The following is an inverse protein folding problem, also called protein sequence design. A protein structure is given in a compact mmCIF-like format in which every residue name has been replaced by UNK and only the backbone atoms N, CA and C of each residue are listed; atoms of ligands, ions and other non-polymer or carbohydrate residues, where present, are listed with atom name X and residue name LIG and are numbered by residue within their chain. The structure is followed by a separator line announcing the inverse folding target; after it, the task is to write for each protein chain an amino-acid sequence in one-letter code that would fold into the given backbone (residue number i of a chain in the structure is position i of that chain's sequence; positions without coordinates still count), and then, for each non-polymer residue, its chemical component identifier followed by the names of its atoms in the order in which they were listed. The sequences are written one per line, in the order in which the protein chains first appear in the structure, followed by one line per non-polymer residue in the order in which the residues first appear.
data_IF_734208911947
#
_entry.id   IF_734208911947
#
_cell.length_a   1.000
_cell.length_b   1.000
_cell.length_c   1.000
_cell.angle_alpha   90.00
_cell.angle_beta   90.00
_cell.angle_gamma   90.00
#
_symmetry.space_group_name_H-M   'P 1'
#
loop_
_entity.id
_entity.type
_entity.pdbx_description
1 polymer ?
#
# COMPACT_ATOMS: atom_id res chain seq x y z
N UNK A 1 19.84 -8.68 10.33
CA UNK A 1 18.74 -9.56 9.41
C UNK A 1 17.54 -9.26 10.32
N UNK A 2 17.12 -8.96 11.85
CA UNK A 2 16.11 -8.92 12.66
C UNK A 2 15.33 -7.54 11.77
N UNK A 3 16.17 -6.55 12.16
CA UNK A 3 15.78 -5.29 11.70
C UNK A 3 15.07 -5.39 10.56
N UNK A 4 15.90 -5.82 9.15
CA UNK A 4 14.49 -5.83 7.90
C UNK A 4 14.10 -7.00 8.28
N UNK A 5 13.90 -7.69 8.65
CA UNK A 5 12.87 -8.78 8.94
C UNK A 5 11.25 -7.78 9.40
N UNK A 6 11.88 -7.06 10.44
CA UNK A 6 10.77 -6.32 11.42
C UNK A 6 10.51 -5.30 10.11
N UNK A 7 11.50 -4.58 9.22
CA UNK A 7 10.84 -3.63 8.37
C UNK A 7 9.57 -4.23 7.19
N UNK A 8 10.20 -5.54 6.83
CA UNK A 8 9.46 -6.63 6.47
C UNK A 8 7.82 -6.77 6.80
N UNK A 9 7.92 -7.09 7.97
CA UNK A 9 6.45 -7.20 8.47
C UNK A 9 5.57 -5.92 9.33
N UNK A 10 6.29 -4.92 9.21
CA UNK A 10 5.70 -3.15 8.96
C UNK A 10 5.34 -2.93 7.82
N UNK A 11 5.85 -3.22 6.24
CA UNK A 11 5.73 -3.43 4.95
C UNK A 11 4.72 -3.96 4.67
N UNK A 12 4.63 -5.17 5.66
CA UNK A 12 3.37 -5.73 4.43
C UNK A 12 1.97 -5.32 5.28
N UNK A 13 1.80 -4.85 6.59
CA UNK A 13 1.13 -3.86 7.17
C UNK A 13 0.65 -2.87 6.62
N UNK A 14 1.50 -2.15 5.92
CA UNK A 14 1.12 -1.09 5.02
C UNK A 14 0.77 -1.29 3.68
N UNK A 15 0.99 -2.51 3.36
CA UNK A 15 0.53 -2.63 2.48
C UNK A 15 -1.49 -3.03 2.40
N UNK A 16 -1.30 -3.66 3.46
CA UNK A 16 -2.56 -4.01 4.02
C UNK A 16 -3.36 -2.38 4.35
N UNK A 17 -3.44 -2.10 4.77
CA UNK A 17 -3.72 -0.89 5.12
C UNK A 17 -3.85 -0.08 3.79
N UNK A 18 -3.19 0.08 2.98
CA UNK A 18 -3.32 0.85 1.54
C UNK A 18 -4.29 -0.02 1.02
N UNK A 19 -4.21 -1.18 1.21
CA UNK A 19 -5.85 -2.36 0.59
C UNK A 19 -7.27 -1.94 0.93
N UNK A 20 -6.95 -1.84 2.20
CA UNK A 20 -7.95 -1.29 2.96
C UNK A 20 -8.40 0.41 2.76
N UNK A 21 -7.37 1.19 2.63
CA UNK A 21 -8.06 2.51 2.41
C UNK A 21 -8.43 2.64 0.45
N UNK A 22 -8.02 1.83 -0.21
CA UNK A 22 -8.17 1.57 -1.53
C UNK A 22 -9.72 1.33 -1.30
N UNK A 23 -9.76 0.24 -0.67
CA UNK A 23 -11.49 -0.32 -0.83
C UNK A 23 -12.45 0.54 -0.23
N UNK A 24 -12.23 1.07 1.05
CA UNK A 24 -12.76 2.38 1.40
C UNK A 24 -12.94 3.67 0.47
N UNK A 25 -12.08 4.11 -0.38
CA UNK A 25 -11.79 5.32 -1.24
C UNK A 25 -12.96 4.28 -2.62
N UNK A 26 -12.35 3.17 -2.79
CA UNK A 26 -13.69 2.84 -3.80
C UNK A 26 -15.12 3.51 -3.60
N UNK A 27 -15.44 2.75 -2.54
CA UNK A 27 -16.97 3.51 -2.10
C UNK A 27 -17.51 4.06 -1.99
N UNK A 28 -16.63 5.76 -1.99
CA UNK A 28 -17.43 7.26 -1.69
C UNK A 28 -17.84 7.38 -3.11
N UNK A 29 -18.30 8.48 -3.31
CA UNK A 29 -18.89 9.29 -4.28
C UNK A 29 -17.73 9.73 -5.16
N UNK A 30 -18.25 10.50 -5.98
CA UNK A 30 -17.08 11.15 -6.96
C UNK A 30 -16.55 12.48 -6.20
N UNK A 31 -17.82 12.87 -5.89
CA UNK A 31 -17.17 14.30 -5.20
C UNK A 31 -16.42 13.96 -4.04
N UNK A 32 -16.49 12.64 -3.00
CA UNK A 32 -15.86 13.16 -1.98
C UNK A 32 -14.47 12.24 -2.51
N UNK A 33 -14.29 11.52 -3.35
CA UNK A 33 -13.10 11.00 -4.28
C UNK A 33 -12.38 12.10 -4.27
N UNK A 34 -12.96 13.25 -4.91
CA UNK A 34 -12.09 14.15 -5.69
C UNK A 34 -11.74 15.19 -4.19
N UNK A 35 -12.60 15.39 -3.47
CA UNK A 35 -11.66 15.62 -2.38
C UNK A 35 -11.01 15.19 -1.10
N UNK A 36 -10.64 14.14 -1.40
CA UNK A 36 -9.57 12.66 -1.19
C UNK A 36 -8.08 13.27 -1.89
N UNK A 37 -8.51 13.31 -3.35
CA UNK A 37 -7.64 13.28 -3.68
C UNK A 37 -6.99 14.76 -3.96
N UNK A 38 -8.14 15.91 -3.57
CA UNK A 38 -7.56 17.26 -3.58
C UNK A 38 -6.96 17.42 -2.49
N UNK A 39 -6.66 16.60 -1.18
CA UNK A 39 -5.89 17.33 0.13
C UNK A 39 -5.11 16.17 0.18
N UNK A 40 -4.59 15.21 -0.92
CA UNK A 40 -3.36 14.30 -0.70
C UNK A 40 -2.08 15.02 -1.46
N UNK A 41 -1.38 15.08 -0.34
CA UNK A 41 0.26 15.64 -0.64
C UNK A 41 0.91 15.77 -1.57
N UNK A 42 0.79 14.36 -2.19
CA UNK A 42 1.44 13.65 -3.32
C UNK A 42 0.74 13.47 -4.68
N UNK A 43 -0.78 13.84 -4.87
CA UNK A 43 -2.01 13.85 -5.20
C UNK A 43 -2.35 12.26 -5.62
N UNK A 44 -1.59 11.25 -5.04
CA UNK A 44 -1.43 9.54 -5.45
C UNK A 44 -2.86 9.38 -5.07
N UNK A 45 -3.86 8.83 -5.89
CA UNK A 45 -4.85 8.03 -5.44
C UNK A 45 -4.68 6.67 -4.70
N UNK A 46 -5.28 6.33 -2.95
CA UNK A 46 -5.59 5.22 -2.72
C UNK A 46 -5.07 3.56 -3.70
N UNK A 47 -5.64 4.01 -4.70
CA UNK A 47 -5.47 2.88 -5.74
C UNK A 47 -3.61 2.70 -6.26
N UNK A 48 -3.11 3.99 -6.23
CA UNK A 48 -1.45 4.02 -6.47
C UNK A 48 -0.73 3.76 -5.37
N UNK A 49 -1.28 3.83 -4.18
CA UNK A 49 -0.56 3.99 -2.95
C UNK A 49 -0.56 2.15 -2.40
N UNK A 50 -1.75 0.92 -2.76
CA UNK A 50 -1.58 0.17 -2.87
C UNK A 50 -0.96 -0.73 -3.67
N UNK A 51 -0.92 -0.13 -4.84
CA UNK A 51 -0.40 -0.74 -6.26
C UNK A 51 1.51 -0.38 -5.81
N UNK A 52 2.12 0.29 -5.64
CA UNK A 52 3.41 1.14 -5.43
C UNK A 52 3.35 0.09 -3.63
N UNK A 53 2.35 -0.08 -2.53
CA UNK A 53 2.96 -0.98 -1.49
C UNK A 53 3.36 -2.69 -2.21
N UNK A 54 2.19 -2.86 -2.60
CA UNK A 54 2.62 -4.36 -3.19
C UNK A 54 3.57 -4.76 -4.04
N UNK A 55 4.16 -4.11 -5.11
CA UNK A 55 5.65 -3.99 -6.00
C UNK A 55 6.37 -3.85 -4.44
N UNK A 56 6.68 -3.01 -4.12
CA UNK A 56 7.84 -2.85 -2.92
C UNK A 56 7.71 -4.45 -1.85
N UNK A 57 6.84 -4.60 -1.39
CA UNK A 57 6.68 -6.03 -0.85
C UNK A 57 7.17 -6.99 -1.40
N UNK A 58 6.83 -7.15 -2.43
CA UNK A 58 7.31 -8.32 -3.53
C UNK A 58 8.55 -8.21 -4.16
N UNK A 59 8.80 -7.45 -4.46
CA UNK A 59 10.30 -6.66 -4.46
C UNK A 59 11.47 -7.53 -3.22
N UNK A 60 10.97 -6.78 -2.16
CA UNK A 60 11.79 -7.52 -1.33
C UNK A 60 11.84 -8.94 -0.04
N UNK A 61 10.37 -9.25 -1.00
CA UNK A 61 9.87 -10.82 -0.39
C UNK A 61 11.10 -11.71 -1.22
N UNK A 62 10.82 -11.33 -2.53
CA UNK A 62 11.92 -11.60 -3.54
C UNK A 62 13.46 -11.95 -3.33
N UNK A 63 13.80 -10.50 -3.08
CA UNK A 63 15.44 -10.37 -2.71
C UNK A 63 15.56 -10.94 -1.51
N UNK A 64 14.73 -11.48 -0.48
CA UNK A 64 14.94 -12.11 1.15
C UNK A 64 14.65 -13.77 0.54
N UNK A 65 14.61 -14.08 -0.49
CA UNK A 65 14.22 -15.88 -0.80
C UNK A 65 12.99 -15.91 -0.15
N UNK A 66 12.14 -15.38 0.14
CA UNK A 66 10.63 -15.95 0.48
C UNK A 66 10.22 -15.79 -0.63
N UNK A 67 9.62 -17.51 -0.60
CA UNK A 67 8.51 -17.90 -1.48
C UNK A 67 7.68 -18.54 -1.04
N UNK A 68 6.35 -17.31 -1.14
CA UNK A 68 4.73 -18.07 -0.52
C UNK A 68 4.57 -19.14 -1.63
N UNK A 69 5.14 -20.45 -1.35
CA UNK A 69 4.28 -21.81 -1.97
C UNK A 69 3.26 -21.81 -1.00
#
# INVERSE_FOLDING_TARGET
MQQLQDFLYELNKYMDQTSVLKDSYNRLTDSEKNLVLSQSPTNQSPDKLSEDATKWLSAMQKEMGINND
#
